data_IF_140784865827
#
_entry.id   IF_140784865827
#
_cell.length_a   1.000
_cell.length_b   1.000
_cell.length_c   1.000
_cell.angle_alpha   90.00
_cell.angle_beta   90.00
_cell.angle_gamma   90.00
#
_symmetry.space_group_name_H-M   'P 1'
#
loop_
_entity.id
_entity.type
_entity.pdbx_description
1 polymer ?
#
# COMPACT_ATOMS: atom_id res chain seq x y z
N UNK A 1 -21.81 -4.19 2.22
CA UNK A 1 -20.37 -4.15 2.24
C UNK A 1 -19.41 -2.46 2.40
N UNK A 2 -20.22 -1.31 1.96
CA UNK A 2 -19.59 -0.28 1.74
C UNK A 2 -18.71 0.37 3.28
N UNK A 3 -19.59 -0.13 4.14
CA UNK A 3 -19.33 0.24 5.54
C UNK A 3 -17.58 -0.07 6.14
N UNK A 4 -16.76 -1.03 5.52
CA UNK A 4 -15.82 -1.70 6.18
C UNK A 4 -14.52 -1.47 4.86
N UNK A 5 -14.83 -0.36 4.54
CA UNK A 5 -13.88 0.49 3.52
C UNK A 5 -12.21 0.51 3.43
N UNK A 6 -11.90 -0.89 3.76
CA UNK A 6 -10.98 -1.47 2.86
C UNK A 6 -11.67 -1.58 1.29
N UNK A 7 -10.79 -0.29 0.55
CA UNK A 7 -11.10 -0.78 -0.63
C UNK A 7 -11.24 -1.87 -0.90
N UNK A 8 -11.60 -3.06 -1.53
CA UNK A 8 -11.07 -4.35 -1.96
C UNK A 8 -10.45 -3.95 -3.39
N UNK A 9 -9.02 -4.28 -3.05
CA UNK A 9 -8.51 -4.88 -3.72
C UNK A 9 -8.92 -5.10 -5.55
N UNK A 10 -8.81 -4.47 -6.33
CA UNK A 10 -9.32 -4.89 -7.88
C UNK A 10 -10.82 -4.75 -7.89
N UNK A 11 -11.33 -3.54 -7.31
CA UNK A 11 -13.13 -3.17 -7.53
C UNK A 11 -12.93 -2.57 -8.65
N UNK A 12 -12.02 -2.13 -9.13
CA UNK A 12 -12.29 -0.97 -10.56
C UNK A 12 -11.44 -1.97 -11.73
N UNK A 13 -11.68 -2.25 -12.44
CA UNK A 13 -11.28 -3.35 -13.47
C UNK A 13 -10.53 -2.83 -14.24
N UNK A 14 -9.67 -1.57 -14.30
CA UNK A 14 -8.42 -1.39 -14.59
C UNK A 14 -7.47 -1.68 -13.58
N UNK A 15 -7.71 -1.81 -12.79
CA UNK A 15 -6.34 -2.24 -11.62
C UNK A 15 -6.25 -4.19 -11.69
N UNK A 16 -7.56 -4.49 -12.20
CA UNK A 16 -7.73 -6.44 -11.70
C UNK A 16 -6.63 -7.28 -12.01
N UNK A 17 -5.87 -6.49 -13.56
CA UNK A 17 -4.77 -6.74 -14.51
C UNK A 17 -4.06 -6.45 -14.14
N UNK A 18 -3.74 -5.84 -12.94
CA UNK A 18 -2.39 -5.51 -12.57
C UNK A 18 -2.22 -6.20 -11.11
N UNK A 19 -3.14 -6.62 -10.79
CA UNK A 19 -3.51 -7.27 -9.44
C UNK A 19 -3.13 -8.93 -10.08
N UNK A 20 -3.76 -9.37 -11.01
CA UNK A 20 -3.78 -10.68 -11.76
C UNK A 20 -2.27 -11.08 -11.93
N UNK A 21 -1.50 -10.05 -13.01
CA UNK A 21 -0.24 -10.02 -13.05
C UNK A 21 0.64 -10.32 -12.10
N UNK A 22 0.38 -9.35 -10.86
CA UNK A 22 1.32 -9.71 -9.83
C UNK A 22 1.32 -11.07 -9.01
N UNK A 23 -0.07 -11.44 -8.45
CA UNK A 23 -0.38 -12.81 -8.21
C UNK A 23 0.18 -13.66 -9.60
N UNK A 24 0.22 -13.78 -10.33
CA UNK A 24 0.84 -14.46 -11.62
C UNK A 24 2.58 -14.92 -11.02
N UNK A 25 2.84 -13.61 -10.89
CA UNK A 25 4.06 -13.89 -10.64
C UNK A 25 4.58 -14.32 -9.88
N UNK A 26 4.00 -14.04 -8.78
CA UNK A 26 4.19 -15.34 -7.44
C UNK A 26 4.05 -16.57 -7.56
N UNK A 27 2.78 -16.98 -8.19
CA UNK A 27 3.10 -18.09 -8.83
C UNK A 27 3.65 -18.66 -9.34
N UNK A 28 4.41 -18.03 -10.68
CA UNK A 28 5.76 -17.96 -11.29
C UNK A 28 6.81 -18.41 -10.57
N UNK A 29 7.19 -17.43 -9.55
CA UNK A 29 8.22 -17.87 -8.70
C UNK A 29 8.20 -18.77 -8.16
N UNK A 30 7.46 -19.24 -7.10
CA UNK A 30 6.39 -20.50 -6.88
C UNK A 30 7.17 -21.21 -7.13
N UNK A 31 6.07 -21.93 -9.02
CA UNK A 31 6.34 -22.92 -9.57
C UNK A 31 7.50 -23.48 -9.98
N UNK A 32 8.46 -22.40 -10.19
CA UNK A 32 9.93 -22.64 -10.91
C UNK A 32 10.96 -22.81 -9.87
N UNK A 33 10.72 -22.69 -8.39
CA UNK A 33 11.44 -22.14 -7.38
C UNK A 33 12.58 -20.83 -8.02
N UNK A 34 12.32 -20.22 -8.72
CA UNK A 34 13.22 -18.90 -8.86
C UNK A 34 13.72 -18.11 -7.73
N UNK A 35 13.07 -17.79 -6.60
CA UNK A 35 13.77 -17.82 -5.24
C UNK A 35 14.61 -18.35 -4.84
N UNK A 36 14.98 -19.63 -5.10
CA UNK A 36 16.16 -20.18 -4.99
C UNK A 36 17.41 -19.68 -5.57
N UNK A 37 17.44 -18.59 -6.36
CA UNK A 37 18.20 -18.23 -7.63
C UNK A 37 19.55 -17.35 -6.44
N UNK A 38 20.79 -17.57 -6.35
CA UNK A 38 21.33 -16.64 -5.59
C UNK A 38 21.63 -15.55 -6.36
N UNK A 39 21.23 -14.86 -7.43
CA UNK A 39 21.40 -13.63 -8.12
C UNK A 39 20.26 -13.11 -7.50
N UNK A 40 19.01 -13.54 -7.79
CA UNK A 40 17.71 -12.90 -7.44
C UNK A 40 17.93 -12.83 -6.05
N UNK A 41 18.42 -13.46 -4.74
CA UNK A 41 18.70 -12.75 -3.14
C UNK A 41 19.58 -11.90 -3.38
N UNK A 42 20.27 -11.69 -3.98
CA UNK A 42 21.43 -10.84 -3.85
C UNK A 42 20.82 -9.28 -4.42
N UNK A 43 19.66 -9.40 -5.46
CA UNK A 43 19.42 -8.50 -6.04
C UNK A 43 17.73 -7.50 -5.41
N UNK A 44 17.04 -8.39 -4.93
CA UNK A 44 16.15 -8.26 -4.48
C UNK A 44 16.16 -8.52 -2.65
N UNK A 45 16.62 -9.71 -2.13
CA UNK A 45 16.62 -9.73 -0.75
C UNK A 45 16.61 -11.05 -0.48
N UNK A 46 16.36 -11.81 0.71
CA UNK A 46 16.31 -13.37 0.79
C UNK A 46 14.72 -13.30 1.04
N UNK A 47 14.28 -14.50 0.35
CA UNK A 47 12.76 -14.40 0.40
C UNK A 47 11.98 -15.28 1.98
N UNK A 48 13.18 -15.82 3.01
CA UNK A 48 12.86 -16.05 3.47
C UNK A 48 13.08 -15.07 4.91
N UNK A 49 13.01 -13.74 4.58
CA UNK A 49 12.70 -12.53 5.15
C UNK A 49 11.30 -12.28 5.43
N UNK A 50 11.09 -12.32 6.84
CA UNK A 50 9.75 -12.36 8.09
C UNK A 50 8.81 -11.08 6.98
N UNK A 51 7.26 -11.31 6.71
CA UNK A 51 6.72 -10.40 6.18
C UNK A 51 6.61 -9.09 7.28
N UNK A 52 7.03 -7.91 7.23
CA UNK A 52 6.56 -6.76 7.65
C UNK A 52 5.23 -6.67 8.50
N UNK A 53 4.67 -6.01 9.71
CA UNK A 53 3.20 -6.23 9.96
C UNK A 53 2.95 -4.77 9.13
N UNK A 54 3.46 -3.89 8.92
CA UNK A 54 3.80 -3.04 7.98
C UNK A 54 5.09 -2.20 7.72
N UNK A 55 5.16 -1.53 6.60
CA UNK A 55 5.81 -0.50 6.21
C UNK A 55 6.19 0.30 6.01
N UNK A 56 7.30 1.34 5.88
CA UNK A 56 7.31 2.63 5.41
C UNK A 56 8.67 2.70 3.91
N UNK A 57 7.89 3.24 2.86
CA UNK A 57 8.95 3.25 2.00
C UNK A 57 10.04 4.61 2.07
N UNK A 58 10.67 4.12 2.38
CA UNK A 58 12.01 5.44 2.86
C UNK A 58 12.84 5.32 1.44
N UNK A 59 13.64 4.08 1.29
CA UNK A 59 13.89 3.80 -0.34
C UNK A 59 13.87 4.66 -1.35
N UNK A 60 15.14 5.20 -2.25
CA UNK A 60 14.42 5.77 -3.74
C UNK A 60 13.92 5.24 -4.60
N UNK A 61 12.70 5.68 -4.48
CA UNK A 61 11.57 4.98 -5.36
C UNK A 61 11.92 4.79 -7.12
N UNK A 62 13.43 5.31 -7.74
CA UNK A 62 13.79 5.01 -8.79
C UNK A 62 14.38 3.67 -9.14
N UNK A 63 14.09 3.39 -7.72
CA UNK A 63 15.13 1.38 -7.44
C UNK A 63 14.10 0.65 -7.67
N UNK A 64 12.55 1.08 -7.46
CA UNK A 64 11.59 -0.25 -7.38
C UNK A 64 10.23 0.23 -9.29
N UNK A 65 10.08 -0.99 -9.22
CA UNK A 65 8.48 -0.51 -9.90
C UNK A 65 7.38 0.01 -9.36
N UNK A 66 6.65 0.50 -10.52
CA UNK A 66 5.58 1.29 -9.49
C UNK A 66 4.10 0.53 -10.01
N UNK A 67 3.69 -0.86 -9.69
CA UNK A 67 2.75 -1.39 -10.74
C UNK A 67 1.53 -1.56 -9.80
N UNK A 68 1.22 -1.99 -9.00
CA UNK A 68 -0.07 -1.92 -8.05
C UNK A 68 -0.16 -0.31 -7.28
N UNK A 69 0.63 -0.11 -6.81
CA UNK A 69 0.33 0.79 -5.66
C UNK A 69 2.14 1.51 -5.89
N UNK A 70 2.02 2.75 -5.39
CA UNK A 70 3.44 3.70 -5.46
C UNK A 70 3.98 2.73 -4.29
N UNK A 71 4.84 2.48 -4.67
CA UNK A 71 6.11 1.74 -3.22
C UNK A 71 5.57 0.33 -2.92
N UNK A 72 4.95 -0.32 -3.31
CA UNK A 72 4.61 -1.70 -2.90
C UNK A 72 5.57 -2.55 -3.12
N UNK A 73 6.62 -2.57 -3.42
CA UNK A 73 7.84 -2.68 -3.93
C UNK A 73 8.54 -2.93 -3.16
N UNK A 74 8.58 -2.02 -2.24
CA UNK A 74 9.42 -2.36 -1.13
C UNK A 74 8.45 -2.52 0.13
N UNK A 75 7.88 -3.19 0.12
CA UNK A 75 6.79 -4.11 1.11
C UNK A 75 7.95 -5.65 1.46
N UNK A 76 8.60 -6.23 0.76
CA UNK A 76 8.98 -7.23 1.33
C UNK A 76 9.94 -8.01 0.19
N UNK A 77 10.94 -8.83 -0.04
CA UNK A 77 12.15 -8.76 -1.64
C UNK A 77 10.67 -9.69 -2.19
N UNK A 78 10.04 -10.19 -2.01
CA UNK A 78 8.83 -11.18 -2.75
C UNK A 78 8.02 -10.56 -3.69
N UNK A 79 7.61 -9.31 -2.57
CA UNK A 79 6.62 -8.33 -3.61
C UNK A 79 7.47 -7.35 -4.34
N UNK A 80 9.02 -7.22 -4.33
CA UNK A 80 9.67 -6.35 -5.44
C UNK A 80 9.90 -6.91 -6.37
N UNK A 81 10.30 -8.55 -6.68
CA UNK A 81 10.34 -9.55 -7.15
C UNK A 81 8.93 -9.78 -8.13
N UNK A 82 7.83 -9.73 -7.45
CA UNK A 82 6.61 -9.95 -7.96
C UNK A 82 6.40 -8.48 -8.99
N UNK A 83 6.33 -7.43 -8.43
CA UNK A 83 6.06 -6.32 -9.01
C UNK A 83 7.14 -6.00 -10.51
N UNK A 84 8.06 -6.46 -10.51
CA UNK A 84 9.21 -6.59 -11.56
C UNK A 84 8.93 -7.83 -12.75
N UNK A 85 8.20 -8.88 -12.03
CA UNK A 85 7.73 -9.53 -12.71
C UNK A 85 6.69 -9.14 -13.67
N UNK A 86 5.32 -8.60 -12.67
CA UNK A 86 4.29 -8.53 -13.36
C UNK A 86 4.41 -7.24 -14.45
N UNK A 87 4.77 -6.72 -14.08
CA UNK A 87 5.80 -5.34 -15.34
C UNK A 87 6.17 -6.20 -16.96
N UNK A 88 6.76 -7.21 -16.94
CA UNK A 88 6.90 -7.86 -17.87
C UNK A 88 5.82 -8.97 -18.71
N UNK A 89 4.69 -8.84 -17.90
CA UNK A 89 4.19 -9.96 -17.87
C UNK A 89 2.85 -9.29 -18.43
N UNK A 90 2.91 -7.48 -18.64
CA UNK A 90 2.32 -6.59 -19.03
C UNK A 90 2.54 -6.32 -20.67
N UNK A 91 1.74 -6.58 -21.84
CA UNK A 91 2.51 -6.27 -23.28
C UNK A 91 2.02 -4.95 -23.39
N UNK A 92 1.69 -4.02 -22.74
CA UNK A 92 1.58 -2.90 -23.05
C UNK A 92 2.39 -1.81 -22.25
N UNK A 93 3.10 -2.59 -20.78
CA UNK A 93 4.23 -1.98 -20.18
C UNK A 93 5.02 -0.89 -21.17
N UNK A 94 4.86 0.18 -20.92
CA UNK A 94 5.38 1.49 -21.28
C UNK A 94 6.68 1.45 -20.82
N UNK A 95 7.61 1.54 -21.75
CA UNK A 95 9.07 1.35 -21.26
C UNK A 95 9.47 2.21 -19.36
N UNK A 96 9.83 1.39 -19.06
CA UNK A 96 10.32 1.65 -17.54
C UNK A 96 10.94 3.26 -17.93
N UNK A 97 10.91 4.24 -17.05
CA UNK A 97 10.56 5.61 -17.58
C UNK A 97 12.12 6.07 -17.65
N UNK A 98 12.04 7.12 -18.39
CA UNK A 98 13.75 7.70 -18.86
C UNK A 98 14.82 7.51 -17.37
N UNK A 99 14.14 7.60 -16.03
CA UNK A 99 15.14 7.65 -15.20
C UNK A 99 15.10 6.30 -14.29
N UNK A 100 15.38 5.15 -14.81
CA UNK A 100 15.77 4.55 -14.84
C UNK A 100 16.58 4.06 -13.64
N UNK A 101 17.12 3.93 -12.35
CA UNK A 101 18.48 3.62 -11.89
C UNK A 101 18.76 2.13 -12.48
N UNK A 102 20.47 2.10 -12.17
CA UNK A 102 21.11 0.96 -12.59
C UNK A 102 20.41 0.07 -11.49
N UNK A 103 20.48 -0.02 -10.80
CA UNK A 103 19.74 -1.18 -9.53
C UNK A 103 18.88 -1.96 -10.15
N UNK A 104 17.43 -0.63 -10.73
CA UNK A 104 16.05 -1.69 -10.95
C UNK A 104 16.53 -2.05 -12.70
N UNK A 105 17.67 -1.51 -13.47
CA UNK A 105 17.98 -1.64 -14.57
C UNK A 105 18.28 -3.34 -14.37
N UNK A 106 18.93 -3.77 -13.46
CA UNK A 106 19.56 -4.99 -12.97
C UNK A 106 18.45 -6.05 -12.67
N UNK A 107 18.11 -5.25 -11.93
CA UNK A 107 16.92 -5.96 -11.69
C UNK A 107 15.90 -6.62 -13.00
N UNK A 108 15.58 -5.70 -13.58
CA UNK A 108 14.41 -6.14 -14.66
C UNK A 108 14.97 -6.84 -15.91
N UNK A 109 16.39 -6.75 -15.85
CA UNK A 109 17.47 -7.94 -16.48
C UNK A 109 17.45 -9.12 -16.35
N UNK A 110 17.44 -9.12 -14.96
CA UNK A 110 17.35 -10.73 -14.49
C UNK A 110 16.17 -11.09 -14.32
N UNK A 111 15.13 -10.45 -14.24
CA UNK A 111 13.61 -11.25 -14.36
C UNK A 111 13.33 -11.74 -15.67
N UNK A 112 13.98 -11.23 -16.97
CA UNK A 112 14.25 -11.29 -17.95
C UNK A 112 14.98 -12.78 -18.70
N UNK A 113 15.88 -12.85 -17.92
CA UNK A 113 16.94 -13.86 -17.61
C UNK A 113 16.16 -15.49 -17.50
N UNK A 114 15.60 -15.14 -16.22
CA UNK A 114 15.07 -16.11 -15.27
C UNK A 114 13.81 -16.19 -16.48
N UNK A 115 12.89 -15.43 -17.00
CA UNK A 115 11.95 -16.03 -17.79
C UNK A 115 12.06 -16.83 -19.08
N UNK A 116 13.07 -16.18 -19.42
CA UNK A 116 14.01 -16.80 -20.37
C UNK A 116 14.74 -18.67 -19.98
N UNK A 117 15.22 -18.81 -18.96
CA UNK A 117 15.39 -19.69 -18.29
C UNK A 117 14.37 -21.11 -18.00
N UNK A 118 13.26 -20.61 -18.31
CA UNK A 118 11.95 -21.58 -17.91
C UNK A 118 11.31 -21.15 -18.96
N UNK A 119 11.24 -21.08 -19.81
CA UNK A 119 10.31 -21.05 -21.31
C UNK A 119 10.23 -21.92 -21.84
N UNK A 120 9.41 -22.80 -22.22
CA UNK A 120 8.97 -23.75 -22.68
C UNK A 120 9.15 -25.18 -21.51
N UNK A 121 9.40 -24.54 -20.33
CA UNK A 121 9.94 -25.54 -19.51
C UNK A 121 8.59 -26.29 -18.56
N UNK A 122 8.16 -27.73 -18.00
CA UNK A 122 7.25 -27.70 -16.92
C UNK A 122 8.14 -27.29 -16.16
N UNK A 123 6.78 -26.17 -14.93
CA UNK A 123 7.78 -26.66 -13.24
C UNK A 123 8.05 -28.22 -12.46
N UNK A 124 9.07 -27.96 -11.61
CA UNK A 124 9.32 -29.29 -11.04
C UNK A 124 8.25 -29.36 -10.73
N UNK A 125 7.79 -30.74 -10.05
CA UNK A 125 6.78 -31.33 -9.17
C UNK A 125 7.45 -30.94 -8.31
N UNK A 126 7.12 -30.30 -7.19
CA UNK A 126 6.90 -30.28 -5.30
C UNK A 126 5.65 -30.66 -4.67
N UNK A 127 5.94 -31.55 -3.94
CA UNK A 127 4.46 -31.62 -3.04
C UNK A 127 4.22 -30.58 -2.80
N UNK A 128 2.97 -30.39 -2.71
CA UNK A 128 1.97 -29.30 -2.34
C UNK A 128 1.17 -30.06 -1.01
N UNK A 129 1.61 -29.11 -0.26
CA UNK A 129 1.31 -29.16 0.85
C UNK A 129 0.22 -27.67 0.94
N UNK A 130 -1.55 -27.43 0.78
CA UNK A 130 -1.87 -27.13 0.59
C UNK A 130 -2.04 -25.64 1.89
N UNK A 131 -2.33 -24.64 2.02
CA UNK A 131 -1.81 -23.74 3.29
C UNK A 131 -2.61 -23.13 3.28
N UNK A 132 -3.32 -22.89 4.18
CA UNK A 132 -4.62 -22.59 4.37
C UNK A 132 -6.04 -22.95 3.87
N UNK A 133 -6.09 -24.26 3.50
CA UNK A 133 -6.96 -24.53 2.52
C UNK A 133 -8.64 -24.18 2.88
N UNK A 134 -9.16 -23.59 1.35
CA UNK A 134 -10.71 -22.86 1.70
C UNK A 134 -11.40 -23.33 2.39
N UNK A 135 -11.77 -24.54 2.30
CA UNK A 135 -12.32 -25.58 2.98
C UNK A 135 -12.45 -25.53 4.76
N UNK A 136 -11.00 -24.76 4.96
CA UNK A 136 -11.04 -24.68 6.87
C UNK A 136 -11.32 -23.61 6.84
N UNK A 137 -11.80 -22.54 6.23
CA UNK A 137 -11.78 -21.10 6.25
C UNK A 137 -13.40 -21.02 7.01
N UNK A 138 -13.22 -20.73 8.30
CA UNK A 138 -14.48 -20.70 9.25
C UNK A 138 -14.81 -19.10 10.13
N UNK A 139 -13.68 -18.31 9.63
CA UNK A 139 -13.98 -17.09 9.49
C UNK A 139 -15.02 -16.07 9.21
N UNK A 140 -16.23 -15.66 8.96
CA UNK A 140 -16.57 -14.83 8.57
C UNK A 140 -15.77 -14.01 8.07
N UNK A 141 -16.24 -12.85 6.98
CA UNK A 141 -15.36 -11.90 5.97
C UNK A 141 -15.29 -10.58 6.87
N UNK A 142 -16.41 -9.93 7.53
CA UNK A 142 -16.92 -9.40 8.66
C UNK A 142 -15.67 -9.33 9.71
N UNK A 143 -15.50 -10.70 10.28
CA UNK A 143 -14.44 -10.86 11.46
C UNK A 143 -13.27 -10.38 10.74
N UNK A 144 -12.56 -11.54 9.74
CA UNK A 144 -11.23 -10.97 8.73
C UNK A 144 -11.48 -9.53 8.42
N UNK A 145 -12.13 -8.87 7.89
CA UNK A 145 -12.04 -7.16 7.79
C UNK A 145 -12.46 -6.13 9.03
N UNK A 146 -12.77 -6.62 10.07
CA UNK A 146 -12.72 -5.85 11.74
C UNK A 146 -10.99 -6.28 12.12
N UNK A 147 -10.92 -7.71 11.92
CA UNK A 147 -9.00 -7.56 11.90
C UNK A 147 -8.50 -6.78 11.32
N UNK A 148 -8.37 -6.90 10.35
CA UNK A 148 -7.65 -5.98 9.41
C UNK A 148 -7.52 -4.47 9.83
N UNK A 149 -8.92 -4.02 9.87
CA UNK A 149 -9.10 -2.48 10.26
C UNK A 149 -8.27 -2.34 11.86
N UNK A 150 -8.18 -3.51 12.46
CA UNK A 150 -7.78 -3.09 13.97
C UNK A 150 -6.12 -3.01 13.53
N UNK A 151 -5.54 -4.00 13.08
CA UNK A 151 -4.15 -4.10 12.38
C UNK A 151 -3.59 -2.82 11.86
N UNK A 152 -4.45 -1.96 10.76
CA UNK A 152 -4.22 -0.90 10.09
C UNK A 152 -4.00 0.36 10.98
N UNK A 153 -5.26 0.35 12.32
CA UNK A 153 -4.83 1.25 13.18
C UNK A 153 -4.59 0.51 14.49
N UNK A 154 -3.55 -0.01 14.50
CA UNK A 154 -2.67 -0.45 15.91
C UNK A 154 -1.90 0.88 16.72
N UNK A 155 -1.38 1.11 16.17
CA UNK A 155 -0.77 2.63 16.76
C UNK A 155 -1.77 3.65 16.70
N UNK A 156 -2.96 3.93 16.04
CA UNK A 156 -3.83 5.08 16.24
C UNK A 156 -3.84 5.59 17.73
N UNK A 157 -4.47 6.27 17.71
CA UNK A 157 -4.04 6.97 19.20
C UNK A 157 -6.03 7.71 19.03
N UNK A 158 -6.79 7.04 20.50
CA UNK A 158 -8.06 7.44 20.43
C UNK A 158 -8.25 9.07 20.49
N UNK A 159 -7.09 9.31 20.85
CA UNK A 159 -7.37 11.18 21.29
C UNK A 159 -7.50 12.11 19.69
N UNK A 160 -6.69 11.07 18.22
CA UNK A 160 -7.12 11.53 17.13
C UNK A 160 -8.80 11.52 17.01
N UNK A 161 -9.12 10.44 17.36
CA UNK A 161 -11.09 10.20 16.86
C UNK A 161 -11.43 11.00 17.37
N UNK A 162 -11.09 11.90 18.80
CA UNK A 162 -11.94 12.77 19.32
C UNK A 162 -11.44 14.02 18.77
N UNK A 163 -10.69 14.67 18.08
CA UNK A 163 -10.50 15.74 17.34
C UNK A 163 -10.72 15.37 16.43
N UNK A 164 -10.63 14.70 15.62
CA UNK A 164 -11.34 14.42 13.98
C UNK A 164 -13.21 14.43 13.95
N UNK A 165 -13.56 13.83 15.56
CA UNK A 165 -14.85 14.24 15.62
C UNK A 165 -14.83 15.58 16.35
N UNK A 166 -14.49 16.46 16.80
CA UNK A 166 -14.36 18.09 16.68
C UNK A 166 -14.50 18.67 15.76
N UNK A 167 -13.40 18.33 14.55
CA UNK A 167 -13.05 19.03 13.45
C UNK A 167 -14.60 18.58 12.11
N UNK A 168 -14.92 17.12 12.63
CA UNK A 168 -16.05 16.88 11.53
C UNK A 168 -17.06 15.46 12.07
N UNK A 169 -18.01 16.47 12.74
CA UNK A 169 -18.79 15.68 13.69
C UNK A 169 -19.83 14.91 13.05
N UNK A 170 -20.10 13.76 13.64
CA UNK A 170 -21.11 12.96 12.74
C UNK A 170 -22.50 13.23 12.98
N UNK A 171 -22.92 13.74 12.06
CA UNK A 171 -24.45 14.16 12.06
C UNK A 171 -24.92 13.87 10.15
N UNK A 172 -26.17 13.51 10.87
CA UNK A 172 -27.24 13.15 9.73
C UNK A 172 -27.09 14.20 8.42
N UNK A 173 -27.06 14.27 7.30
CA UNK A 173 -26.77 15.28 5.49
C UNK A 173 -25.08 15.62 6.04
N UNK A 174 -24.99 16.25 4.95
CA UNK A 174 -24.00 17.49 4.95
C UNK A 174 -22.66 16.40 4.26
N UNK A 175 -21.26 17.10 4.07
CA UNK A 175 -20.74 16.24 2.88
C UNK A 175 -20.05 15.58 3.74
N UNK A 176 -19.30 14.10 3.34
CA UNK A 176 -18.49 13.13 3.82
C UNK A 176 -17.17 13.57 3.88
N UNK A 177 -16.65 14.25 5.52
CA UNK A 177 -15.25 14.46 5.65
C UNK A 177 -14.17 13.62 4.67
N UNK A 178 -14.05 12.47 4.23
CA UNK A 178 -13.08 11.93 3.79
C UNK A 178 -13.00 12.28 2.11
N UNK A 179 -14.25 12.55 1.51
CA UNK A 179 -14.31 13.36 0.53
C UNK A 179 -13.76 14.65 0.72
N UNK A 180 -13.65 15.47 1.45
CA UNK A 180 -13.42 16.81 1.24
C UNK A 180 -11.65 16.62 1.39
N UNK A 181 -11.33 15.69 2.44
CA UNK A 181 -10.18 15.38 2.73
C UNK A 181 -8.85 15.00 1.18
N UNK A 182 -9.84 14.40 0.03
CA UNK A 182 -8.97 13.58 -0.26
C UNK A 182 -9.02 14.73 -1.62
N UNK A 183 -10.18 15.65 -1.82
CA UNK A 183 -10.30 16.51 -2.39
C UNK A 183 -8.85 17.81 -2.38
N UNK A 184 -8.77 17.88 -1.33
CA UNK A 184 -7.86 19.18 -0.35
C UNK A 184 -6.38 18.28 -0.07
N UNK A 185 -6.37 17.24 -0.38
CA UNK A 185 -4.76 16.22 0.14
C UNK A 185 -3.87 17.12 -0.53
N UNK A 186 -3.75 17.59 -1.91
CA UNK A 186 -2.34 17.89 -2.50
C UNK A 186 -1.91 19.30 -1.66
N UNK A 187 -3.51 20.40 -1.40
CA UNK A 187 -3.21 21.24 -0.56
C UNK A 187 -2.59 21.89 0.58
N UNK A 188 -3.31 20.30 1.50
CA UNK A 188 -3.14 20.18 3.02
C UNK A 188 -1.21 19.65 2.83
N UNK A 189 -1.28 18.76 1.56
CA UNK A 189 0.16 18.00 1.70
C UNK A 189 1.49 19.27 1.15
N UNK A 190 0.85 20.52 0.23
CA UNK A 190 1.81 21.63 -0.08
C UNK A 190 2.01 22.23 1.45
N UNK A 191 1.13 22.37 1.98
CA UNK A 191 1.31 23.13 3.44
C UNK A 191 1.85 22.95 4.83
N UNK A 192 1.62 21.97 5.07
CA UNK A 192 2.52 20.39 5.88
C UNK A 192 4.08 20.40 5.70
N UNK A 193 4.21 20.53 4.38
CA UNK A 193 5.49 20.24 3.82
C UNK A 193 5.97 21.47 3.92
N UNK A 194 5.77 23.09 4.00
CA UNK A 194 6.16 24.10 4.05
C UNK A 194 6.49 24.56 5.35
N UNK A 195 5.74 23.89 6.33
CA UNK A 195 5.23 23.98 7.77
C UNK A 195 6.44 23.08 8.73
N UNK A 196 6.76 22.09 7.90
CA UNK A 196 7.25 20.69 9.11
C UNK A 196 8.69 20.35 7.59
N UNK A 197 9.41 19.38 8.52
CA UNK A 197 10.93 19.02 7.82
C UNK A 197 9.68 17.36 7.71
N UNK A 198 9.00 17.39 7.47
CA UNK A 198 8.46 15.50 7.35
C UNK A 198 8.60 15.14 5.70
N UNK A 199 9.10 14.04 5.79
CA UNK A 199 8.79 13.35 4.36
C UNK A 199 7.46 13.89 3.72
N UNK A 200 7.39 14.15 2.28
CA UNK A 200 6.46 14.08 1.48
C UNK A 200 5.41 12.86 1.34
N UNK A 201 6.55 11.99 1.33
CA UNK A 201 5.60 10.72 1.49
C UNK A 201 4.88 10.35 2.92
N UNK A 202 5.88 10.24 3.88
CA UNK A 202 4.73 10.75 5.56
C UNK A 202 3.27 11.20 5.89
N UNK A 203 3.89 12.62 5.28
CA UNK A 203 2.65 13.72 5.11
C UNK A 203 1.39 13.21 4.03
N UNK A 204 1.70 12.19 3.19
CA UNK A 204 1.05 11.57 2.09
C UNK A 204 0.26 10.85 2.86
N UNK A 205 0.90 9.58 3.53
CA UNK A 205 -0.01 8.79 3.89
C UNK A 205 -0.65 8.87 5.69
N UNK A 206 -0.38 10.25 6.46
CA UNK A 206 -0.87 10.60 7.34
C UNK A 206 -2.05 10.93 6.78
N UNK A 207 -2.06 11.45 5.69
CA UNK A 207 -3.24 12.36 5.32
C UNK A 207 -4.60 11.54 4.56
N UNK A 208 -4.02 10.12 3.87
CA UNK A 208 -4.64 9.02 3.69
C UNK A 208 -5.32 8.05 4.81
N UNK A 209 -4.30 7.72 5.87
CA UNK A 209 -5.43 7.39 6.75
C UNK A 209 -6.09 8.17 7.44
N UNK A 210 -6.54 9.61 7.66
CA UNK A 210 -7.26 10.46 8.23
C UNK A 210 -8.11 10.39 7.56
N UNK A 211 -7.87 10.16 5.93
CA UNK A 211 -9.13 9.59 5.33
C UNK A 211 -9.85 8.75 5.29
N UNK A 212 -9.25 7.74 5.71
CA UNK A 212 -9.78 6.38 5.78
C UNK A 212 -10.29 6.17 7.05
N UNK A 213 -9.79 6.99 8.26
CA UNK A 213 -10.57 7.06 9.59
C UNK A 213 -11.66 8.08 9.39
N UNK A 214 -11.53 9.01 9.11
CA UNK A 214 -12.79 9.84 8.97
C UNK A 214 -14.17 9.27 7.83
N UNK A 215 -13.55 8.51 7.11
CA UNK A 215 -14.90 7.27 6.40
C UNK A 215 -15.20 6.33 7.65
N UNK A 216 -14.41 5.51 8.33
CA UNK A 216 -14.63 4.59 9.39
C UNK A 216 -15.91 5.07 10.19
N UNK A 217 -15.52 6.26 10.90
CA UNK A 217 -16.14 7.19 11.82
C UNK A 217 -17.25 7.48 11.48
N UNK A 218 -17.64 7.49 10.06
CA UNK A 218 -18.74 7.80 9.08
C UNK A 218 -18.93 9.75 9.82
N UNK A 219 -17.45 10.09 9.64
CA UNK A 219 -17.57 11.62 10.34
C UNK A 219 -18.27 12.50 8.31
N UNK A 220 -18.73 13.81 8.60
CA UNK A 220 -19.34 14.58 7.96
C UNK A 220 -19.03 15.38 8.49
N UNK A 221 -19.45 17.10 7.48
CA UNK A 221 -19.93 18.25 8.38
C UNK A 221 -20.46 19.50 7.24
N UNK A 222 -21.61 19.81 7.78
CA UNK A 222 -22.17 21.30 7.47
C UNK A 222 -21.31 22.35 6.83
N UNK A 223 -20.35 22.38 7.62
CA UNK A 223 -19.70 24.22 7.68
C UNK A 223 -18.95 24.05 6.30
N UNK A 224 -18.58 24.85 6.30
CA UNK A 224 -17.91 25.54 4.80
C UNK A 224 -16.56 24.30 5.03
N UNK A 225 -16.58 23.73 4.36
CA UNK A 225 -15.54 23.32 4.06
C UNK A 225 -13.32 23.67 4.11
N UNK A 226 -13.51 25.07 3.95
CA UNK A 226 -12.41 25.79 4.36
C UNK A 226 -12.27 25.90 5.90
N UNK A 227 -13.28 26.09 6.40
CA UNK A 227 -12.92 26.20 7.89
C UNK A 227 -12.91 24.87 8.78
N UNK A 228 -13.22 23.47 8.21
CA UNK A 228 -13.25 22.71 8.85
C UNK A 228 -11.71 21.90 8.33
N UNK A 229 -11.24 22.81 7.33
CA UNK A 229 -9.51 22.03 6.63
C UNK A 229 -8.91 23.16 7.32
N UNK A 230 -9.01 23.94 7.46
CA UNK A 230 -8.28 24.97 8.29
C UNK A 230 -7.92 24.50 9.82
N UNK A 231 -9.07 24.13 10.28
CA UNK A 231 -9.05 23.31 11.88
C UNK A 231 -8.28 22.09 12.12
N UNK A 232 -8.22 21.30 10.32
CA UNK A 232 -7.71 20.21 10.67
C UNK A 232 -6.28 20.51 10.65
N UNK A 233 -5.76 21.58 9.64
CA UNK A 233 -4.46 21.82 9.22
C UNK A 233 -3.74 22.45 10.60
N UNK A 234 -4.48 23.63 11.54
CA UNK A 234 -3.88 23.63 12.90
C UNK A 234 -3.55 22.24 13.58
N UNK A 235 -4.32 21.80 13.58
CA UNK A 235 -3.95 20.22 14.32
C UNK A 235 -3.52 19.41 14.02
N UNK A 236 -2.96 19.56 12.85
CA UNK A 236 -1.97 18.60 11.72
C UNK A 236 -0.68 19.02 12.39
N UNK A 237 -0.48 20.24 12.19
CA UNK A 237 0.89 21.08 12.60
C UNK A 237 1.16 21.26 14.04
N UNK A 238 0.48 20.74 15.07
CA UNK A 238 0.74 20.76 16.36
C UNK A 238 0.81 19.07 16.73
N UNK A 239 0.19 18.10 15.84
CA UNK A 239 0.47 16.78 16.44
C UNK A 239 1.45 15.82 15.02
N UNK A 240 1.61 16.49 14.38
CA UNK A 240 2.04 15.94 12.51
C UNK A 240 3.64 15.19 12.84
N UNK A 241 4.37 15.77 13.82
CA UNK A 241 5.97 15.48 14.37
C UNK A 241 5.47 14.45 15.30
N UNK A 242 4.53 14.42 16.23
CA UNK A 242 4.72 13.44 17.56
C UNK A 242 4.13 11.62 16.54
N UNK A 243 2.76 12.10 15.71
CA UNK A 243 2.09 11.31 14.95
C UNK A 243 3.25 10.21 14.11
N UNK A 244 4.07 11.23 13.28
CA UNK A 244 5.36 10.53 12.34
C UNK A 244 6.17 9.91 12.81
N UNK A 245 6.66 10.39 14.33
CA UNK A 245 7.47 9.93 15.25
C UNK A 245 7.23 8.37 15.57
N UNK A 246 6.02 7.98 16.19
CA UNK A 246 5.02 7.12 16.25
C UNK A 246 5.18 6.29 15.59
N UNK A 247 5.60 6.42 14.27
CA UNK A 247 5.51 5.81 12.80
C UNK A 247 3.66 5.27 12.97
N UNK A 248 3.06 5.73 13.03
CA UNK A 248 1.70 5.51 13.18
C UNK A 248 0.68 5.55 12.10
N UNK A 249 1.62 6.07 10.39
CA UNK A 249 1.53 6.28 9.27
C UNK A 249 2.13 4.81 8.60
N UNK A 250 2.42 3.94 8.90
CA UNK A 250 3.49 2.94 8.24
C UNK A 250 2.07 1.99 7.82
N UNK A 251 1.92 1.66 6.45
CA UNK A 251 1.65 0.86 5.90
C UNK A 251 1.45 -0.59 6.55
N UNK A 252 0.08 -1.06 6.97
CA UNK A 252 -0.33 -2.59 7.09
C UNK A 252 -0.50 -3.63 6.09
N UNK A 253 0.52 -4.74 6.49
CA UNK A 253 0.81 -5.35 5.11
C UNK A 253 -0.93 -6.37 5.43
#
# INVERSE_FOLDING_TARGET
MRRFAVHPEGTQARNQMQYLRHECAHAIDNAYLLRRSKRRQKLFGKPGTPYPTWYLPLRPEEHFVKHITPSYAQAHPDEDFAECLAVKLNPKAARIGRKTSEQLAEKMALVDELLQSIAGKAPPKIAHREVDPLASLEISLETWLRRRQRLAFRNWKKAWDHQLTLIFPPQQGGHAAYRILSKHKATLSSQLKSTTSADPREISWLLDTLGRRTQLLNLKTNANPAKALDALHRHLLSEAKTYIRAKAHHIAL
#
